data_IF_793716792472
#
_entry.id   IF_793716792472
#
_cell.length_a   1.000
_cell.length_b   1.000
_cell.length_c   1.000
_cell.angle_alpha   90.00
_cell.angle_beta   90.00
_cell.angle_gamma   90.00
#
_symmetry.space_group_name_H-M   'P 1'
#
loop_
_entity.id
_entity.type
_entity.pdbx_description
1 polymer ?
#
# COMPACT_ATOMS: atom_id res chain seq x y z
N UNK A 1 -24.92 -5.23 -18.86
CA UNK A 1 -24.86 -6.74 -17.92
C UNK A 1 -24.10 -6.88 -16.89
N UNK A 2 -23.85 -7.74 -15.90
CA UNK A 2 -23.36 -7.70 -14.86
C UNK A 2 -22.11 -8.54 -14.73
N UNK A 3 -21.07 -8.03 -15.12
CA UNK A 3 -19.78 -8.54 -15.52
C UNK A 3 -19.18 -9.32 -13.89
N UNK A 4 -19.38 -10.75 -13.99
CA UNK A 4 -19.22 -10.96 -12.47
C UNK A 4 -17.38 -11.44 -12.73
N UNK A 5 -16.63 -10.74 -11.33
CA UNK A 5 -15.52 -10.64 -11.70
C UNK A 5 -15.16 -12.18 -10.75
N UNK A 6 -14.31 -13.64 -10.76
CA UNK A 6 -13.92 -13.77 -9.93
C UNK A 6 -12.06 -13.58 -10.09
N UNK A 7 -11.60 -13.57 -8.67
CA UNK A 7 -10.36 -13.32 -8.45
C UNK A 7 -10.02 -14.65 -7.40
N UNK A 8 -9.14 -15.68 -7.50
CA UNK A 8 -8.71 -17.03 -7.27
C UNK A 8 -7.78 -16.15 -6.37
N UNK A 9 -7.83 -17.09 -5.04
CA UNK A 9 -7.29 -16.75 -3.75
C UNK A 9 -6.04 -16.74 -3.89
N UNK A 10 -6.02 -17.54 -4.61
CA UNK A 10 -4.62 -17.89 -4.96
C UNK A 10 -3.16 -17.05 -5.57
N UNK A 11 -3.64 -15.97 -5.59
CA UNK A 11 -2.84 -14.57 -6.36
C UNK A 11 -2.54 -13.96 -5.19
N UNK A 12 -3.24 -14.47 -3.79
CA UNK A 12 -2.68 -14.01 -2.51
C UNK A 12 -1.62 -14.72 -1.83
N UNK A 13 -0.99 -13.59 -1.07
CA UNK A 13 -0.21 -14.16 0.04
C UNK A 13 -1.16 -14.62 0.99
N UNK A 14 -1.18 -15.86 1.39
CA UNK A 14 -2.04 -16.58 3.03
C UNK A 14 -1.75 -15.76 4.16
N UNK A 15 -0.92 -15.12 4.53
CA UNK A 15 -0.87 -13.84 5.66
C UNK A 15 -1.93 -12.74 5.36
N UNK A 16 -1.86 -12.27 3.85
CA UNK A 16 -2.48 -11.21 3.98
C UNK A 16 -3.99 -11.50 3.64
N UNK A 17 -4.06 -12.72 3.56
CA UNK A 17 -6.11 -13.23 2.73
C UNK A 17 -6.88 -12.37 3.96
N UNK A 18 -7.11 -12.90 5.53
CA UNK A 18 -7.73 -12.29 6.52
C UNK A 18 -8.08 -10.64 6.30
N UNK A 19 -6.87 -10.14 5.78
CA UNK A 19 -7.03 -8.80 5.77
C UNK A 19 -7.63 -8.31 4.45
N UNK A 20 -8.34 -8.92 3.37
CA UNK A 20 -8.39 -8.34 2.18
C UNK A 20 -9.74 -7.97 2.03
N UNK A 21 -10.83 -8.66 2.80
CA UNK A 21 -12.21 -8.11 3.05
C UNK A 21 -12.87 -7.14 4.16
N UNK A 22 -11.15 -6.71 5.59
CA UNK A 22 -11.33 -6.51 6.53
C UNK A 22 -11.44 -4.99 6.48
N UNK A 23 -12.33 -4.36 6.72
CA UNK A 23 -12.45 -2.58 6.58
C UNK A 23 -12.85 -1.73 8.07
N UNK A 24 -12.92 -2.41 8.43
CA UNK A 24 -12.74 -2.03 10.23
C UNK A 24 -12.38 -1.23 10.43
N UNK A 25 -10.79 -1.08 10.55
CA UNK A 25 -9.77 -0.54 11.25
C UNK A 25 -9.56 0.72 9.77
N UNK A 26 -9.48 2.27 10.47
CA UNK A 26 -9.21 3.35 9.74
C UNK A 26 -8.13 3.51 8.88
N UNK A 27 -6.99 2.81 10.33
CA UNK A 27 -5.23 2.86 9.47
C UNK A 27 -5.02 1.01 9.97
N UNK A 28 -4.22 0.97 8.46
CA UNK A 28 -3.58 -0.39 8.15
C UNK A 28 -2.23 0.33 8.26
N UNK A 29 -1.43 -0.37 9.02
CA UNK A 29 0.25 -0.35 8.72
C UNK A 29 0.68 -1.43 8.34
N UNK A 30 1.72 -1.87 7.22
CA UNK A 30 2.06 -2.95 6.59
C UNK A 30 3.57 -2.72 6.54
N UNK A 31 4.30 -3.18 8.02
CA UNK A 31 5.86 -2.95 7.96
C UNK A 31 6.71 -4.31 7.65
N UNK A 32 7.92 -3.94 7.22
CA UNK A 32 8.71 -5.20 7.04
C UNK A 32 9.88 -5.22 6.07
N UNK A 33 10.42 -6.19 5.58
CA UNK A 33 11.61 -6.27 5.44
C UNK A 33 11.47 -6.11 3.87
N UNK A 34 12.17 -5.58 2.68
CA UNK A 34 12.01 -6.06 1.48
C UNK A 34 11.99 -7.38 0.86
N UNK A 35 10.71 -7.76 -0.48
CA UNK A 35 10.59 -8.53 -1.07
C UNK A 35 8.95 -9.28 -0.19
N UNK A 36 8.75 -8.50 1.02
CA UNK A 36 7.72 -8.91 2.31
C UNK A 36 6.57 -9.32 1.23
N UNK A 37 5.95 -8.57 0.56
CA UNK A 37 4.61 -8.33 -0.67
C UNK A 37 3.90 -7.36 -0.23
N UNK A 38 4.33 -6.63 1.36
CA UNK A 38 3.56 -5.69 1.43
C UNK A 38 2.40 -4.60 0.84
N UNK A 39 3.28 -3.94 -0.04
CA UNK A 39 2.81 -2.92 -0.75
C UNK A 39 2.06 -3.50 -1.63
N UNK A 40 2.41 -4.41 -2.55
CA UNK A 40 1.65 -5.14 -3.56
C UNK A 40 0.45 -5.66 -3.32
N UNK A 41 0.01 -6.55 -2.17
CA UNK A 41 -1.05 -6.46 -1.13
C UNK A 41 -1.94 -5.24 -1.06
N UNK A 42 -1.66 -4.62 -0.70
CA UNK A 42 -1.88 -3.09 -0.42
C UNK A 42 -2.98 -2.60 -1.98
N UNK A 43 -2.42 -2.93 -2.77
CA UNK A 43 -2.34 -2.21 -4.17
C UNK A 43 -3.48 -3.72 -4.81
N UNK A 44 -3.93 -4.80 -4.32
CA UNK A 44 -4.39 -6.03 -4.59
C UNK A 44 -5.78 -5.35 -3.46
N UNK A 45 -5.64 -5.06 -2.26
CA UNK A 45 -7.12 -4.80 -1.48
C UNK A 45 -7.46 -3.13 -1.99
N UNK A 46 -6.89 -2.87 -2.49
CA UNK A 46 -7.72 -1.23 -3.15
C UNK A 46 -8.13 -1.92 -4.44
N UNK A 47 -7.73 -2.09 -5.00
CA UNK A 47 -8.18 -2.78 -6.10
C UNK A 47 -9.54 -3.33 -5.90
N UNK A 48 -9.26 -4.42 -5.93
CA UNK A 48 -10.43 -5.72 -5.28
C UNK A 48 -11.30 -4.68 -4.12
N UNK A 49 -11.43 -3.44 -2.86
CA UNK A 49 -12.26 -2.96 -2.41
C UNK A 49 -13.00 -1.57 -3.56
N UNK A 50 -12.16 -1.60 -4.61
CA UNK A 50 -12.76 -0.34 -5.63
C UNK A 50 -13.35 -1.48 -6.85
N UNK A 51 -13.55 -2.42 -6.95
CA UNK A 51 -13.90 -3.08 -7.38
C UNK A 51 -15.24 -3.78 -7.12
N UNK A 52 -15.56 -3.84 -5.86
CA UNK A 52 -16.54 -4.25 -4.85
C UNK A 52 -17.71 -2.96 -4.32
N UNK A 53 -16.82 -2.02 -4.06
CA UNK A 53 -17.40 -0.08 -4.42
C UNK A 53 -17.01 0.65 -4.86
N UNK A 54 -17.93 1.72 -5.08
CA UNK A 54 -17.43 2.79 -6.08
C UNK A 54 -16.07 3.43 -4.96
N UNK A 55 -15.10 4.09 -5.54
CA UNK A 55 -13.63 4.41 -4.74
C UNK A 55 -13.26 5.88 -5.06
N UNK A 56 -12.86 6.75 -4.16
CA UNK A 56 -11.72 7.56 -4.98
C UNK A 56 -10.32 7.71 -3.93
N UNK A 57 -9.32 6.93 -4.62
CA UNK A 57 -8.52 6.33 -4.00
C UNK A 57 -7.32 7.14 -3.88
N UNK A 58 -6.51 7.71 -3.14
CA UNK A 58 -5.58 8.24 -3.34
C UNK A 58 -4.11 7.67 -2.86
N UNK A 59 -3.45 7.57 -3.99
CA UNK A 59 -1.64 6.50 -3.73
C UNK A 59 -0.86 7.63 -3.40
N UNK A 60 0.12 7.83 -2.60
CA UNK A 60 0.84 8.92 -2.45
C UNK A 60 2.43 8.15 -2.02
N UNK A 61 3.45 9.07 -2.95
CA UNK A 61 4.62 8.87 -2.61
C UNK A 61 5.46 10.44 -1.67
N UNK A 62 6.28 10.71 -1.97
CA UNK A 62 7.41 11.84 -0.93
C UNK A 62 7.55 12.45 -2.19
N UNK A 63 7.97 11.59 -3.22
CA UNK A 63 8.31 12.26 -4.48
C UNK A 63 8.07 11.74 -5.49
N UNK A 64 7.39 12.60 -6.46
CA UNK A 64 6.20 12.29 -7.33
C UNK A 64 7.00 11.84 -8.41
N UNK A 65 8.55 11.88 -8.95
CA UNK A 65 9.16 10.90 -9.98
C UNK A 65 9.26 9.97 -9.91
N UNK A 66 9.28 9.15 -8.93
CA UNK A 66 9.58 7.62 -8.31
C UNK A 66 7.74 6.61 -8.57
N UNK A 67 6.74 7.87 -9.04
CA UNK A 67 5.47 6.36 -8.69
C UNK A 67 5.28 6.17 -10.00
N UNK A 68 5.82 6.48 -11.01
CA UNK A 68 5.45 5.91 -12.28
C UNK A 68 6.02 4.78 -12.26
N UNK A 69 7.58 4.21 -12.35
CA UNK A 69 8.11 3.00 -12.60
C UNK A 69 8.02 2.44 -10.66
N UNK A 70 7.14 2.84 -9.82
CA UNK A 70 6.92 2.01 -8.79
C UNK A 70 5.56 1.79 -8.79
N UNK A 71 5.16 2.03 -7.85
CA UNK A 71 3.69 2.24 -7.11
C UNK A 71 2.79 1.88 -8.28
N UNK A 72 2.51 2.71 -9.56
CA UNK A 72 1.92 3.09 -10.68
C UNK A 72 1.87 1.56 -11.70
N UNK A 73 3.28 1.33 -11.75
CA UNK A 73 3.23 0.20 -12.32
C UNK A 73 2.71 -1.39 -11.71
N UNK A 74 2.92 -0.83 -10.35
CA UNK A 74 2.82 -2.24 -9.87
C UNK A 74 0.86 -2.42 -9.65
N UNK A 75 0.18 -1.16 -9.71
CA UNK A 75 -0.95 -1.25 -9.90
C UNK A 75 -2.03 -1.84 -11.26
N UNK A 76 -0.65 -1.58 -12.27
CA UNK A 76 -1.17 -2.06 -13.45
C UNK A 76 -0.68 -3.60 -13.41
N UNK A 77 0.18 -3.71 -12.98
CA UNK A 77 0.81 -5.04 -13.33
C UNK A 77 -0.65 -6.20 -12.49
N UNK A 78 -0.64 -5.48 -11.15
CA UNK A 78 -1.97 -6.16 -10.60
C UNK A 78 -3.63 -6.38 -11.53
N UNK A 79 -3.73 -5.52 -12.41
CA UNK A 79 -4.87 -5.16 -13.13
C UNK A 79 -4.66 -6.33 -14.60
N UNK A 80 -3.43 -6.65 -14.82
CA UNK A 80 -3.11 -7.40 -15.70
C UNK A 80 -3.00 -8.78 -15.66
N UNK A 81 -2.58 -9.06 -14.34
CA UNK A 81 -2.71 -10.59 -13.40
C UNK A 81 -3.80 -10.75 -13.35
N UNK A 82 -5.40 -10.03 -13.06
CA UNK A 82 -6.33 -9.51 -12.81
C UNK A 82 -6.70 -9.65 -14.13
N UNK A 83 -6.36 -9.98 -15.61
CA UNK A 83 -7.11 -9.77 -16.98
C UNK A 83 -8.45 -8.63 -16.52
N UNK A 84 -7.74 -7.55 -16.20
CA UNK A 84 -8.86 -6.36 -16.06
C UNK A 84 -8.38 -5.26 -16.27
N UNK A 85 -7.14 -5.22 -17.02
CA UNK A 85 -6.07 -3.86 -17.26
C UNK A 85 -6.87 -3.58 -19.09
N UNK A 86 -7.31 -4.12 -19.82
CA UNK A 86 -8.24 -3.53 -21.06
C UNK A 86 -9.32 -3.44 -20.52
N UNK A 87 -10.09 -3.71 -19.36
CA UNK A 87 -11.54 -3.27 -18.89
C UNK A 87 -11.73 -1.69 -18.15
N UNK A 88 -9.73 -1.04 -17.70
CA UNK A 88 -9.94 0.16 -17.04
C UNK A 88 -9.33 0.93 -17.92
N UNK A 89 -9.63 2.21 -17.30
CA UNK A 89 -9.13 3.58 -18.30
C UNK A 89 -8.16 4.47 -18.02
N UNK A 90 -6.40 3.94 -18.33
CA UNK A 90 -5.30 4.44 -17.74
C UNK A 90 -4.92 5.53 -18.50
N UNK A 91 -4.81 6.60 -17.37
CA UNK A 91 -4.31 8.12 -18.25
C UNK A 91 -2.87 8.36 -17.69
N UNK A 92 -1.94 7.34 -18.33
CA UNK A 92 -0.49 7.81 -18.17
C UNK A 92 0.14 8.82 -17.57
N UNK A 93 0.32 9.87 -18.45
CA UNK A 93 0.05 11.47 -17.98
C UNK A 93 -0.18 12.13 -17.12
N UNK A 94 -1.14 11.59 -16.61
CA UNK A 94 -2.09 11.70 -15.17
C UNK A 94 -1.52 11.15 -14.57
N UNK A 95 -0.59 9.99 -14.37
CA UNK A 95 -1.13 9.00 -13.14
C UNK A 95 -2.22 8.77 -12.64
N UNK A 96 -3.06 8.16 -13.28
CA UNK A 96 -4.68 7.73 -12.97
C UNK A 96 -5.32 6.55 -13.42
N UNK A 97 -5.83 5.98 -12.83
CA UNK A 97 -6.77 4.81 -13.22
C UNK A 97 -7.92 4.84 -12.38
N UNK A 98 -9.17 4.60 -13.75
CA UNK A 98 -10.16 4.06 -13.85
C UNK A 98 -11.04 3.09 -14.12
N UNK A 99 -11.75 2.32 -12.67
CA UNK A 99 -12.26 0.92 -12.53
C UNK A 99 -13.44 1.03 -13.67
N UNK A 100 -13.59 -0.62 -13.84
CA UNK A 100 -14.90 -0.42 -14.87
C UNK A 100 -16.30 0.50 -14.05
N UNK A 101 -16.48 0.13 -12.73
CA UNK A 101 -17.60 0.69 -11.98
C UNK A 101 -17.45 2.20 -11.63
N UNK A 102 -16.43 2.73 -12.38
CA UNK A 102 -15.94 4.59 -12.15
C UNK A 102 -15.59 4.78 -10.82
N UNK A 103 -14.85 3.60 -10.30
CA UNK A 103 -13.56 4.41 -9.35
C UNK A 103 -12.32 4.57 -9.31
N UNK A 104 -11.64 5.63 -8.94
CA UNK A 104 -10.69 6.12 -9.57
C UNK A 104 -9.50 5.76 -8.69
N UNK A 105 -8.86 5.87 -9.03
CA UNK A 105 -6.72 5.68 -8.29
C UNK A 105 -6.10 6.95 -8.92
N UNK A 106 -5.93 7.49 -8.12
CA UNK A 106 -5.07 8.90 -8.33
C UNK A 106 -3.96 9.06 -7.62
N UNK A 107 -2.37 9.15 -8.37
CA UNK A 107 -1.05 8.98 -7.89
C UNK A 107 -0.55 10.47 -7.84
N UNK A 108 -0.18 10.55 -6.60
CA UNK A 108 0.82 11.89 -6.30
C UNK A 108 1.68 12.19 -5.39
N UNK A 109 2.69 12.15 -6.25
CA UNK A 109 3.73 13.68 -4.72
C UNK A 109 3.32 14.21 -3.55
N UNK A 110 3.90 14.07 -2.69
CA UNK A 110 3.49 15.20 -1.46
C UNK A 110 4.35 16.69 -2.05
N UNK A 111 5.77 16.62 -2.75
CA UNK A 111 6.22 17.55 -3.60
C UNK A 111 5.24 18.44 -4.59
N UNK A 112 4.08 17.87 -4.45
CA UNK A 112 2.54 19.10 -5.20
C UNK A 112 1.54 19.10 -4.14
N UNK A 113 2.18 19.10 -3.04
CA UNK A 113 0.77 19.27 -2.65
C UNK A 113 -0.34 20.03 -2.15
N UNK A 114 -0.19 21.00 -3.07
CA UNK A 114 -1.25 22.18 -3.26
C UNK A 114 -2.44 21.33 -4.45
N UNK A 115 -1.87 20.23 -5.36
CA UNK A 115 -3.22 19.67 -6.44
C UNK A 115 -3.55 18.46 -5.25
N UNK A 116 -3.27 18.09 -4.04
CA UNK A 116 -3.14 17.05 -3.58
C UNK A 116 -4.72 18.30 -2.29
N UNK A 117 -4.59 19.03 -2.13
CA UNK A 117 -5.44 20.09 -1.77
C UNK A 117 -6.63 19.98 -1.85
N UNK A 118 -7.01 20.35 -3.68
CA UNK A 118 -7.69 20.37 -4.53
C UNK A 118 -8.81 19.12 -4.67
N UNK A 119 -8.12 17.83 -4.17
CA UNK A 119 -8.98 16.52 -4.25
C UNK A 119 -10.28 16.14 -3.34
N UNK A 120 -11.09 16.63 -3.68
CA UNK A 120 -12.31 16.29 -2.78
C UNK A 120 -13.30 14.60 -2.53
N UNK A 121 -13.64 14.19 -1.98
CA UNK A 121 -14.23 12.93 -1.43
C UNK A 121 -13.26 11.18 -1.88
N UNK A 122 -12.13 11.60 -1.24
CA UNK A 122 -11.12 10.89 -0.96
C UNK A 122 -11.77 9.55 -0.03
N UNK A 123 -11.88 8.35 -0.07
CA UNK A 123 -12.31 7.54 0.50
C UNK A 123 -10.97 6.42 0.87
N UNK A 124 -9.93 6.62 0.42
CA UNK A 124 -8.85 5.89 0.61
C UNK A 124 -7.76 6.18 0.73
N UNK A 125 -6.42 6.22 1.29
CA UNK A 125 -5.20 6.81 1.13
C UNK A 125 -4.39 5.46 1.04
N UNK A 126 -3.13 5.37 -0.19
CA UNK A 126 -1.92 4.52 0.11
C UNK A 126 -1.16 5.31 0.32
N UNK A 127 0.35 5.64 1.64
CA UNK A 127 1.10 5.86 1.63
C UNK A 127 2.32 4.69 1.55
N UNK A 128 3.23 4.91 0.06
CA UNK A 128 3.74 3.93 -0.23
C UNK A 128 5.26 4.75 0.38
N UNK A 129 6.25 3.68 0.98
CA UNK A 129 7.30 4.70 1.76
C UNK A 129 6.77 5.37 3.17
N UNK A 130 5.83 5.07 3.76
CA UNK A 130 5.42 5.89 4.59
C UNK A 130 6.51 6.80 5.55
N UNK A 131 7.43 5.87 5.75
CA UNK A 131 8.97 6.30 6.76
C UNK A 131 9.48 7.85 5.68
N UNK A 132 9.33 8.24 4.65
CA UNK A 132 9.71 9.33 4.18
C UNK A 132 9.04 10.51 4.33
N UNK A 133 7.74 10.82 4.64
CA UNK A 133 6.83 11.76 4.70
C UNK A 133 7.09 11.86 5.94
N UNK A 134 6.96 13.42 6.51
CA UNK A 134 6.78 13.74 8.35
C UNK A 134 5.16 13.34 8.62
N UNK A 135 5.32 13.32 10.38
CA UNK A 135 4.07 13.48 10.55
C UNK A 135 2.75 14.38 10.21
N UNK A 136 2.85 15.69 10.42
CA UNK A 136 2.09 16.39 9.86
C UNK A 136 1.61 16.31 8.49
N UNK A 137 2.41 16.07 7.77
CA UNK A 137 1.96 15.62 6.18
C UNK A 137 1.13 14.28 6.56
N UNK A 138 1.54 13.06 7.18
CA UNK A 138 0.37 12.24 7.45
C UNK A 138 -0.75 12.61 8.30
N UNK A 139 -0.68 13.68 8.94
CA UNK A 139 -1.71 14.01 9.76
C UNK A 139 -2.79 14.80 8.70
N UNK A 140 -2.08 15.55 7.72
CA UNK A 140 -3.07 16.32 6.68
C UNK A 140 -3.37 15.16 5.99
N UNK A 141 -3.26 14.18 5.35
CA UNK A 141 -3.79 13.33 4.91
C UNK A 141 -4.86 12.47 5.46
N UNK A 142 -4.54 12.29 6.34
CA UNK A 142 -5.35 11.41 7.29
C UNK A 142 -6.88 12.63 7.65
N UNK A 143 -6.77 14.26 7.68
CA UNK A 143 -7.56 14.37 7.96
C UNK A 143 -8.98 14.59 6.54
N UNK A 144 -8.37 14.45 5.51
CA UNK A 144 -8.39 14.46 3.97
C UNK A 144 -10.02 13.34 4.18
N UNK A 145 -9.13 12.19 4.90
CA UNK A 145 -10.80 11.30 4.82
C UNK A 145 -11.80 11.10 5.54
N UNK A 146 -12.16 12.37 4.65
CA UNK A 146 -13.90 12.80 5.27
C UNK A 146 -15.11 12.53 4.48
N UNK A 147 -14.99 11.55 3.76
CA UNK A 147 -15.76 10.95 2.37
C UNK A 147 -16.84 10.39 3.59
N UNK A 148 -18.71 10.68 2.78
CA UNK A 148 -19.63 10.18 3.44
C UNK A 148 -20.21 8.68 3.71
N UNK A 149 -19.16 7.85 2.81
CA UNK A 149 -18.29 6.32 2.16
C UNK A 149 -18.36 5.87 3.45
N UNK A 150 -18.57 4.87 3.75
CA UNK A 150 -18.78 3.62 4.98
C UNK A 150 -16.99 3.42 4.64
N UNK A 151 -16.41 3.10 5.47
CA UNK A 151 -14.79 2.34 5.33
C UNK A 151 -13.95 3.00 4.85
N UNK A 152 -13.60 4.41 5.22
CA UNK A 152 -13.08 5.12 4.82
C UNK A 152 -11.27 4.98 5.80
N UNK A 153 -10.44 4.31 4.90
CA UNK A 153 -9.10 3.98 5.17
C UNK A 153 -7.67 4.54 4.80
N UNK A 154 -6.86 4.85 5.58
CA UNK A 154 -5.40 5.03 5.45
C UNK A 154 -4.26 3.90 5.17
N UNK A 155 -3.39 3.13 4.61
CA UNK A 155 -2.73 2.39 4.16
C UNK A 155 -1.30 2.99 4.20
N UNK A 156 -0.66 2.25 5.34
CA UNK A 156 0.97 2.55 5.47
C UNK A 156 1.99 1.91 5.33
N UNK A 157 2.96 1.57 4.16
CA UNK A 157 3.96 0.77 3.77
C UNK A 157 5.02 1.02 3.97
N UNK A 158 6.00 0.23 4.24
CA UNK A 158 7.25 0.90 4.85
C UNK A 158 8.26 -0.78 5.37
N UNK A 159 9.63 -0.35 4.87
CA UNK A 159 10.73 -0.71 5.61
C UNK A 159 11.08 -0.50 7.27
N UNK A 160 11.74 -1.46 8.08
CA UNK A 160 12.11 -0.66 9.44
C UNK A 160 12.87 0.32 9.12
N UNK A 161 13.04 0.92 10.19
CA UNK A 161 13.92 2.17 10.03
C UNK A 161 14.23 2.38 11.41
N UNK A 162 14.85 3.62 11.88
CA UNK A 162 15.52 4.06 13.05
C UNK A 162 14.11 4.37 13.97
N UNK A 163 14.09 4.50 14.95
CA UNK A 163 13.59 4.54 16.75
C UNK A 163 13.44 6.43 16.33
N UNK A 164 14.28 6.44 15.92
CA UNK A 164 13.93 7.97 16.08
C UNK A 164 13.17 9.01 14.95
N UNK A 165 12.58 7.77 14.22
CA UNK A 165 11.36 8.36 12.85
C UNK A 165 9.93 8.24 13.70
N UNK A 166 9.14 9.13 13.52
CA UNK A 166 8.18 9.14 13.65
C UNK A 166 6.87 8.54 13.47
N UNK A 167 6.88 7.19 12.29
CA UNK A 167 6.36 6.02 12.38
C UNK A 167 6.58 5.56 13.90
N UNK A 168 7.75 5.02 14.17
CA UNK A 168 8.20 4.50 15.58
C UNK A 168 7.55 4.75 16.97
N UNK A 169 7.52 6.34 16.72
CA UNK A 169 6.98 6.91 17.75
C UNK A 169 5.87 6.66 17.84
N UNK A 170 5.02 6.47 17.16
CA UNK A 170 3.74 6.66 16.79
C UNK A 170 3.16 4.94 16.95
N UNK A 171 3.50 4.33 16.56
CA UNK A 171 2.78 2.73 16.42
C UNK A 171 4.09 1.94 17.66
N UNK A 172 4.68 2.16 17.54
CA UNK A 172 5.71 1.23 18.22
C UNK A 172 6.38 1.33 19.91
N UNK A 173 6.11 2.78 19.99
CA UNK A 173 7.26 3.29 21.08
C UNK A 173 5.79 3.45 22.73
N UNK A 174 5.16 3.76 21.67
CA UNK A 174 4.05 3.90 22.76
C UNK A 174 2.24 3.33 22.41
N UNK A 175 1.93 2.88 23.31
CA UNK A 175 0.50 2.11 23.02
C UNK A 175 -0.55 3.06 21.60
N UNK A 176 -1.07 2.11 20.41
CA UNK A 176 -2.02 2.74 19.74
C UNK A 176 -3.19 2.33 19.92
N UNK A 177 -3.97 3.10 19.57
CA UNK A 177 -5.72 2.85 19.55
C UNK A 177 -5.76 1.34 18.52
N UNK A 178 -5.58 0.29 19.03
CA UNK A 178 -6.32 -0.87 18.50
C UNK A 178 -7.99 -1.28 17.75
N UNK A 179 -8.66 -0.10 17.94
CA UNK A 179 -9.90 -0.28 17.85
C UNK A 179 -9.90 0.35 16.21
N UNK A 180 -9.00 1.50 16.22
CA UNK A 180 -8.74 1.83 14.97
C UNK A 180 -7.55 1.62 14.11
N UNK A 181 -6.59 1.29 14.82
CA UNK A 181 -4.90 0.98 13.96
C UNK A 181 -5.01 -0.43 14.17
N UNK A 182 -4.86 -1.36 12.93
CA UNK A 182 -4.05 -2.55 12.68
C UNK A 182 -2.90 -2.42 12.42
N UNK A 183 -1.65 -3.30 12.94
CA UNK A 183 -0.16 -3.28 12.69
C UNK A 183 0.09 -4.70 11.94
N UNK A 184 0.24 -5.06 11.30
CA UNK A 184 1.12 -6.37 10.80
C UNK A 184 2.36 -6.19 10.05
N UNK A 185 2.74 -6.72 10.66
CA UNK A 185 4.70 -7.28 10.90
C UNK A 185 4.58 -8.54 9.70
N UNK A 186 5.66 -8.47 8.66
CA UNK A 186 5.50 -9.07 7.56
C UNK A 186 7.13 -9.57 7.17
N UNK A 187 7.44 -10.59 6.36
CA UNK A 187 9.00 -10.71 6.07
C UNK A 187 9.16 -11.02 4.81
N UNK A 188 9.94 -11.58 4.05
CA UNK A 188 10.48 -12.32 2.81
C UNK A 188 9.22 -13.52 2.96
N UNK A 189 9.37 -14.39 3.86
CA UNK A 189 8.76 -15.55 4.37
C UNK A 189 7.22 -15.76 4.48
N UNK A 190 6.37 -14.41 4.30
CA UNK A 190 5.17 -14.75 4.13
C UNK A 190 4.97 -14.28 2.47
N UNK A 191 6.12 -13.98 1.80
CA UNK A 191 5.74 -14.15 -0.03
C UNK A 191 6.09 -15.03 -0.43
N UNK A 192 5.09 -15.91 -0.89
CA UNK A 192 5.43 -17.19 -1.48
C UNK A 192 5.55 -17.26 -3.19
N UNK A 193 5.83 -15.53 -3.61
CA UNK A 193 6.18 -15.51 -5.10
C UNK A 193 7.26 -14.93 -4.89
N UNK A 194 8.07 -15.29 -4.07
CA UNK A 194 9.77 -14.90 -4.16
C UNK A 194 9.81 -16.02 -5.42
N UNK A 195 11.23 -15.79 -6.13
CA UNK A 195 12.22 -16.63 -6.70
C UNK A 195 12.91 -16.94 -5.54
N UNK A 196 13.79 -18.56 -5.71
CA UNK A 196 14.77 -19.01 -4.77
C UNK A 196 15.82 -18.20 -5.27
N UNK A 197 16.20 -17.74 -6.35
CA UNK A 197 17.37 -16.57 -6.35
C UNK A 197 17.53 -15.28 -5.52
N UNK A 198 16.13 -14.56 -5.10
CA UNK A 198 15.86 -13.54 -4.54
C UNK A 198 16.52 -13.95 -2.71
N UNK A 199 15.65 -15.39 -2.76
CA UNK A 199 15.54 -16.24 -1.02
C UNK A 199 17.29 -16.28 -0.66
N UNK A 200 17.93 -16.64 -1.89
CA UNK A 200 19.60 -17.01 -1.55
C UNK A 200 20.05 -15.87 -1.14
N UNK A 201 19.81 -15.18 -2.25
CA UNK A 201 20.58 -13.90 -2.08
C UNK A 201 20.61 -13.42 -0.60
N UNK A 202 19.41 -12.92 -0.40
CA UNK A 202 19.13 -12.42 1.36
C UNK A 202 19.55 -13.19 2.13
N UNK A 203 19.63 -14.55 1.95
CA UNK A 203 20.34 -15.60 2.96
C UNK A 203 21.96 -15.38 2.63
N UNK A 204 22.55 -15.05 1.66
CA UNK A 204 23.97 -15.07 1.75
C UNK A 204 24.20 -12.92 2.31
N UNK A 205 23.41 -12.44 2.58
CA UNK A 205 23.82 -11.20 2.74
C UNK A 205 23.90 -11.29 4.45
N UNK A 206 23.63 -12.29 4.97
CA UNK A 206 23.36 -12.71 6.11
C UNK A 206 24.94 -12.90 6.35
N UNK A 207 25.55 -13.58 5.94
CA UNK A 207 27.06 -13.66 6.09
C UNK A 207 27.84 -12.60 5.86
N UNK A 208 27.52 -11.64 4.63
CA UNK A 208 28.12 -10.73 4.09
C UNK A 208 28.10 -9.25 4.27
N UNK A 209 26.82 -9.50 4.97
CA UNK A 209 26.36 -7.75 5.43
C UNK A 209 25.42 -8.37 6.72
N UNK A 210 25.72 -8.60 7.92
CA UNK A 210 24.97 -8.48 8.87
C UNK A 210 23.48 -7.56 9.37
N UNK A 211 24.42 -6.54 9.06
CA UNK A 211 23.45 -4.99 9.20
C UNK A 211 22.38 -5.01 8.20
N UNK A 212 22.44 -4.83 6.88
CA UNK A 212 21.66 -4.86 6.22
C UNK A 212 20.40 -5.98 5.90
N UNK A 213 21.21 -7.13 6.46
CA UNK A 213 20.31 -8.17 6.56
C UNK A 213 19.27 -8.61 7.86
N UNK A 214 19.66 -7.91 8.83
CA UNK A 214 18.82 -7.24 9.96
C UNK A 214 17.73 -6.20 9.53
N UNK A 215 18.17 -5.26 8.88
CA UNK A 215 17.44 -4.19 8.03
C UNK A 215 15.94 -4.95 7.46
N UNK A 216 16.56 -5.82 6.27
CA UNK A 216 15.73 -6.42 5.15
C UNK A 216 15.26 -7.80 5.61
N UNK A 217 15.81 -8.59 6.44
CA UNK A 217 15.31 -9.54 6.74
C UNK A 217 14.90 -9.88 8.30
N UNK A 218 15.45 -9.69 9.66
CA UNK A 218 15.13 -9.75 10.64
C UNK A 218 14.10 -9.19 11.43
N UNK A 219 13.50 -7.93 11.41
CA UNK A 219 13.43 -6.73 11.80
C UNK A 219 13.10 -6.56 13.24
N UNK A 220 13.85 -6.39 14.23
CA UNK A 220 13.97 -6.05 15.00
C UNK A 220 13.49 -4.53 15.76
#
# INVERSE_FOLDING_TARGET
>A
MSTSIKISKKVFNPTYLPYLTDYEKRTEVYYGGAGSGKSHFIAQKLIYKGLTSKRKILVIRKVGNSLRDSVFSMFKSVLSDWKLYEECKIKESLLTIELPNGTEIIFKGLDDSEKIKSIAGITDIFIEECTEINQQEFSQLNLRLRSKEPYNQIFCAFNPVSKSNWVYKMWFEKEYNHDTTMVLKTTYKDNKFLPDSYIESLLEMKETDPVMYKIYVTIR
#
